data_IF_941444733350
#
_entry.id   IF_941444733350
#
_cell.length_a   1.000
_cell.length_b   1.000
_cell.length_c   1.000
_cell.angle_alpha   90.00
_cell.angle_beta   90.00
_cell.angle_gamma   90.00
#
_symmetry.space_group_name_H-M   'P 1'
#
loop_
_entity.id
_entity.type
_entity.pdbx_description
1 polymer ?
#
# COMPACT_ATOMS: atom_id res chain seq x y z
N UNK A 1 -14.25 -19.52 29.34
CA UNK A 1 -13.89 -18.31 30.05
C UNK A 1 -12.16 -18.33 29.71
N UNK A 2 -12.20 -17.59 28.37
CA UNK A 2 -10.76 -17.39 27.86
C UNK A 2 -9.75 -16.07 28.84
N UNK A 3 -8.84 -16.24 29.67
CA UNK A 3 -8.41 -15.48 30.31
C UNK A 3 -7.94 -13.88 29.24
N UNK A 4 -8.61 -13.69 29.21
CA UNK A 4 -8.12 -12.06 28.31
C UNK A 4 -6.89 -11.24 29.01
N UNK A 5 -6.47 -12.04 30.00
CA UNK A 5 -5.34 -11.12 30.61
C UNK A 5 -4.08 -11.37 30.23
N UNK A 6 -4.07 -11.65 29.40
CA UNK A 6 -2.51 -12.09 28.35
C UNK A 6 -2.17 -10.49 28.50
N UNK A 7 -1.56 -9.81 28.43
CA UNK A 7 -0.65 -8.90 27.98
C UNK A 7 -0.98 -8.59 27.02
N UNK A 8 -2.06 -7.59 26.19
CA UNK A 8 -1.96 -7.64 24.83
C UNK A 8 -0.28 -6.50 24.61
N UNK A 9 0.59 -7.38 23.35
CA UNK A 9 1.50 -7.10 22.92
C UNK A 9 1.31 -5.79 22.23
N UNK A 10 1.61 -4.29 22.53
CA UNK A 10 1.43 -3.59 21.54
C UNK A 10 2.90 -3.45 21.33
N UNK A 11 2.95 -2.94 19.57
CA UNK A 11 3.91 -2.99 19.00
C UNK A 11 3.53 -1.00 17.80
N UNK A 12 4.60 -0.99 17.74
CA UNK A 12 4.77 0.26 16.60
C UNK A 12 5.01 -0.13 15.72
N UNK A 13 4.36 0.03 14.70
CA UNK A 13 4.64 0.06 13.33
C UNK A 13 5.85 0.64 12.40
N UNK A 14 6.74 0.02 11.58
CA UNK A 14 7.89 0.10 11.44
C UNK A 14 7.35 1.06 10.20
N UNK A 15 7.03 2.77 10.45
CA UNK A 15 6.01 3.37 9.74
C UNK A 15 7.39 3.99 8.45
N UNK A 16 8.92 4.12 8.83
CA UNK A 16 9.97 4.63 8.18
C UNK A 16 10.11 3.87 6.65
N UNK A 17 9.84 2.13 6.62
CA UNK A 17 10.40 1.61 5.83
C UNK A 17 8.72 1.10 4.87
N UNK A 18 7.59 1.12 5.76
CA UNK A 18 6.25 1.43 4.96
C UNK A 18 6.46 2.76 3.68
N UNK A 19 6.39 4.26 4.74
CA UNK A 19 6.95 4.99 3.28
C UNK A 19 8.19 5.03 2.79
N UNK A 20 9.00 4.86 3.05
CA UNK A 20 10.15 4.09 2.00
C UNK A 20 9.98 3.55 0.48
N UNK A 21 8.87 2.10 1.14
CA UNK A 21 8.77 1.09 -0.16
C UNK A 21 7.43 1.37 -0.36
N UNK A 22 6.18 2.32 0.11
CA UNK A 22 5.78 3.17 -0.72
C UNK A 22 5.77 4.61 -2.27
N UNK A 23 6.87 5.25 -1.39
CA UNK A 23 7.63 5.99 -2.48
C UNK A 23 8.14 5.24 -3.35
N UNK A 24 8.89 4.19 -3.03
CA UNK A 24 10.02 3.29 -4.15
C UNK A 24 9.10 3.08 -5.07
N UNK A 25 7.95 2.37 -4.28
CA UNK A 25 6.87 1.04 -5.71
C UNK A 25 6.01 2.35 -6.13
N UNK A 26 6.00 3.78 -6.11
CA UNK A 26 5.15 4.84 -6.57
C UNK A 26 6.19 5.23 -7.83
N UNK A 27 7.67 6.10 -7.56
CA UNK A 27 8.53 6.15 -8.32
C UNK A 27 8.96 5.03 -9.28
N UNK A 28 9.07 3.52 -8.88
CA UNK A 28 9.24 2.30 -10.26
C UNK A 28 8.38 2.95 -11.05
N UNK A 29 6.75 2.43 -10.85
CA UNK A 29 5.63 2.57 -11.30
C UNK A 29 5.83 3.73 -12.23
N UNK A 30 6.00 4.85 -11.70
CA UNK A 30 6.02 6.11 -12.51
C UNK A 30 7.22 5.67 -13.55
N UNK A 31 8.49 5.73 -13.28
CA UNK A 31 9.37 5.14 -14.49
C UNK A 31 9.02 4.17 -15.24
N UNK A 32 8.52 3.10 -14.82
CA UNK A 32 8.09 2.46 -15.80
C UNK A 32 7.27 2.65 -16.55
N UNK A 33 5.60 2.99 -16.71
CA UNK A 33 4.60 3.90 -17.03
C UNK A 33 5.12 4.89 -18.11
N UNK A 34 6.57 5.52 -17.76
CA UNK A 34 6.86 6.83 -18.43
C UNK A 34 7.77 5.55 -19.53
N UNK A 35 8.69 4.82 -19.49
CA UNK A 35 9.47 4.24 -20.49
C UNK A 35 8.36 3.37 -21.40
N UNK A 36 7.01 2.88 -20.87
CA UNK A 36 6.31 2.48 -22.08
C UNK A 36 5.91 3.33 -22.89
N UNK A 37 5.46 4.48 -22.12
CA UNK A 37 5.32 5.63 -23.12
C UNK A 37 6.11 6.37 -24.11
N UNK A 38 7.58 6.20 -23.39
CA UNK A 38 8.97 6.35 -24.54
C UNK A 38 8.60 5.21 -25.64
N UNK A 39 9.17 3.89 -25.35
CA UNK A 39 9.00 3.12 -26.19
C UNK A 39 7.44 2.95 -27.36
N UNK A 40 6.62 3.42 -27.14
CA UNK A 40 5.42 3.53 -27.72
C UNK A 40 5.81 4.80 -28.78
N UNK A 41 6.39 6.07 -28.25
CA UNK A 41 6.92 6.59 -29.34
C UNK A 41 5.36 8.26 -28.81
N UNK A 42 4.48 7.94 -28.10
CA UNK A 42 3.60 8.66 -28.00
C UNK A 42 3.66 10.00 -27.12
N UNK A 43 3.05 10.48 -27.44
CA UNK A 43 3.24 12.20 -27.08
C UNK A 43 3.43 12.71 -26.02
N UNK A 44 4.43 13.85 -25.54
CA UNK A 44 4.68 14.48 -24.55
C UNK A 44 4.07 14.14 -22.85
N UNK A 45 2.58 14.66 -23.76
CA UNK A 45 1.55 14.94 -22.39
C UNK A 45 1.54 13.45 -22.01
N UNK A 46 1.39 12.56 -22.71
CA UNK A 46 1.26 11.04 -22.11
C UNK A 46 2.44 10.72 -21.12
N UNK A 47 3.69 11.41 -21.14
CA UNK A 47 4.63 11.41 -20.39
C UNK A 47 4.28 12.49 -18.65
N UNK A 48 3.98 13.20 -19.22
CA UNK A 48 3.53 14.55 -17.90
C UNK A 48 2.84 14.00 -17.00
N UNK A 49 1.67 13.53 -17.69
CA UNK A 49 -0.16 12.73 -16.93
C UNK A 49 0.70 11.89 -16.22
N UNK A 50 1.42 10.75 -16.96
CA UNK A 50 2.15 9.80 -15.89
C UNK A 50 2.98 10.18 -14.62
N UNK A 51 3.66 10.99 -14.94
CA UNK A 51 4.17 11.37 -14.04
C UNK A 51 3.56 12.32 -12.88
N UNK A 52 2.42 12.87 -13.17
CA UNK A 52 1.33 13.48 -12.59
C UNK A 52 0.57 12.51 -11.37
N UNK A 53 0.46 11.16 -12.25
CA UNK A 53 -0.68 10.30 -11.44
C UNK A 53 0.06 9.70 -10.60
N UNK A 54 1.38 9.28 -10.75
CA UNK A 54 2.02 9.16 -9.74
C UNK A 54 2.35 9.90 -8.76
N UNK A 55 2.57 10.85 -8.84
CA UNK A 55 2.69 12.18 -7.63
C UNK A 55 1.83 12.01 -6.77
N UNK A 56 0.39 11.67 -7.72
CA UNK A 56 -1.08 11.73 -6.81
C UNK A 56 -1.03 10.52 -6.05
N UNK A 57 -0.49 9.37 -6.38
CA UNK A 57 -0.51 8.07 -5.60
C UNK A 57 0.40 8.10 -4.55
N UNK A 58 1.81 8.80 -4.75
CA UNK A 58 2.87 8.73 -3.42
C UNK A 58 2.46 9.88 -2.51
N UNK A 59 1.57 11.24 -2.84
CA UNK A 59 0.82 11.75 -2.05
C UNK A 59 0.07 11.34 -1.00
N UNK A 60 -1.14 10.73 -2.02
CA UNK A 60 -2.39 9.93 -0.93
C UNK A 60 -1.88 8.80 -0.17
N UNK A 61 -0.61 8.17 -0.80
CA UNK A 61 -0.32 6.93 0.21
C UNK A 61 0.75 7.88 1.14
N UNK A 62 1.24 8.82 1.23
CA UNK A 62 1.66 9.84 2.13
C UNK A 62 1.11 9.97 3.66
N UNK A 63 -0.29 10.62 2.78
CA UNK A 63 -1.72 11.38 3.75
C UNK A 63 -2.04 10.10 4.28
N UNK A 64 -2.20 8.97 3.87
CA UNK A 64 -2.78 7.86 4.28
C UNK A 64 -2.02 7.19 5.33
N UNK A 65 -0.91 7.20 5.11
CA UNK A 65 0.25 6.65 6.36
C UNK A 65 0.01 7.56 7.79
N UNK A 66 0.29 8.80 7.04
CA UNK A 66 0.07 9.99 8.49
C UNK A 66 -0.92 9.89 9.10
N UNK A 67 -2.11 9.98 8.54
CA UNK A 67 -3.59 10.00 9.24
C UNK A 67 -3.61 8.66 10.27
N UNK A 68 -3.05 7.43 9.75
CA UNK A 68 -3.34 6.04 10.80
C UNK A 68 -2.44 7.21 12.13
N UNK A 69 -2.09 7.91 12.09
CA UNK A 69 -0.89 8.23 13.42
C UNK A 69 -0.38 7.06 13.53
N UNK A 70 0.78 6.60 12.70
CA UNK A 70 2.12 5.00 13.31
C UNK A 70 2.87 5.26 14.47
N UNK A 71 2.76 6.81 14.68
CA UNK A 71 3.84 6.76 15.84
C UNK A 71 3.11 6.21 17.36
N UNK A 72 2.03 5.96 17.44
CA UNK A 72 0.91 5.59 18.92
C UNK A 72 1.12 4.04 18.53
N UNK A 73 1.41 3.09 19.29
CA UNK A 73 1.14 1.71 19.67
C UNK A 73 -0.34 1.34 20.05
N UNK A 74 -0.35 0.37 18.49
CA UNK A 74 -1.61 -0.12 18.89
C UNK A 74 -1.74 -1.45 19.28
N UNK A 75 -2.75 -2.38 19.66
CA UNK A 75 -3.31 -3.91 19.88
C UNK A 75 -3.35 -4.07 18.58
N UNK A 76 -1.85 -5.31 18.24
CA UNK A 76 -1.82 -6.28 16.98
C UNK A 76 -3.12 -6.58 16.75
N UNK A 77 -4.46 -6.89 17.15
CA UNK A 77 -5.56 -7.24 16.82
C UNK A 77 -6.44 -6.26 15.77
N UNK A 78 -6.35 -4.66 16.08
CA UNK A 78 -6.33 -4.02 15.15
C UNK A 78 -5.53 -3.17 14.49
N UNK A 79 -4.50 -3.97 13.91
CA UNK A 79 -3.87 -3.27 12.90
C UNK A 79 -4.61 -4.03 11.55
N UNK A 80 -5.16 -5.10 10.87
CA UNK A 80 -6.27 -5.03 10.18
C UNK A 80 -7.16 -3.94 9.52
N UNK A 81 -7.85 -3.47 10.64
CA UNK A 81 -8.90 -2.49 10.64
C UNK A 81 -8.09 -1.43 10.28
N UNK A 82 -6.96 -1.01 10.64
CA UNK A 82 -6.02 -0.10 10.77
C UNK A 82 -5.85 0.53 8.67
N UNK A 83 -5.15 -0.71 8.75
CA UNK A 83 -4.92 -0.79 7.44
C UNK A 83 -5.61 -0.86 6.50
N UNK A 84 -6.96 -1.21 6.46
CA UNK A 84 -7.85 -1.49 5.92
C UNK A 84 -8.52 -0.02 5.60
N UNK A 85 -8.63 0.84 6.77
CA UNK A 85 -8.97 2.12 6.70
C UNK A 85 -7.98 3.31 6.10
N UNK A 86 -6.98 3.01 5.98
CA UNK A 86 -5.72 3.60 5.47
C UNK A 86 -5.95 3.65 4.11
N UNK A 87 -6.09 2.15 2.96
CA UNK A 87 -6.28 1.56 2.00
C UNK A 87 -7.52 2.71 1.63
N UNK A 88 -9.00 2.21 1.98
CA UNK A 88 -9.62 3.12 1.89
C UNK A 88 -9.68 4.71 1.40
N UNK A 89 -8.76 5.53 2.66
CA UNK A 89 -8.33 7.43 2.70
C UNK A 89 -7.68 6.89 1.39
N UNK A 90 -6.48 6.51 0.86
CA UNK A 90 -5.46 6.40 0.18
C UNK A 90 -6.47 6.43 -1.35
N UNK A 91 -7.60 5.35 -1.17
CA UNK A 91 -8.55 5.27 -2.35
C UNK A 91 -9.17 7.01 -2.78
N UNK A 92 -9.66 7.16 -1.85
CA UNK A 92 -10.73 8.33 -1.80
C UNK A 92 -9.48 9.53 -2.27
N UNK A 93 -8.77 9.86 -1.63
CA UNK A 93 -7.45 10.50 -2.03
C UNK A 93 -7.28 10.53 -3.53
N UNK A 94 -6.48 9.09 -3.91
CA UNK A 94 -6.45 9.10 -5.34
C UNK A 94 -6.83 9.55 -6.50
N UNK A 95 -8.67 8.60 -5.81
CA UNK A 95 -9.70 9.33 -6.91
C UNK A 95 -10.16 10.75 -6.98
N UNK A 96 -9.88 11.55 -6.16
CA UNK A 96 -10.22 13.04 -5.86
C UNK A 96 -9.03 13.38 -6.69
N UNK A 97 -8.02 13.39 -5.96
CA UNK A 97 -6.77 13.38 -6.56
C UNK A 97 -6.57 13.47 -8.30
N UNK A 98 -6.76 12.29 -8.65
CA UNK A 98 -7.35 11.86 -10.14
C UNK A 98 -8.01 13.11 -10.93
N UNK A 99 -8.95 13.18 -10.07
CA UNK A 99 -10.61 13.59 -10.82
C UNK A 99 -10.24 15.07 -11.31
N UNK A 100 -9.58 15.41 -10.10
CA UNK A 100 -9.39 17.19 -10.08
C UNK A 100 -7.82 17.47 -11.21
N UNK A 101 -7.13 16.72 -11.03
CA UNK A 101 -6.35 16.86 -12.20
C UNK A 101 -6.61 16.68 -13.64
N UNK A 102 -7.71 15.68 -13.81
CA UNK A 102 -8.58 15.25 -14.73
C UNK A 102 -9.15 16.43 -15.36
N UNK A 103 -10.02 17.52 -14.12
CA UNK A 103 -10.43 18.70 -14.58
C UNK A 103 -9.92 19.53 -14.60
N UNK A 104 -8.50 19.95 -14.52
CA UNK A 104 -7.60 20.68 -14.60
C UNK A 104 -6.64 20.92 -15.83
N UNK A 105 -6.30 19.51 -16.28
CA UNK A 105 -5.73 19.47 -17.48
C UNK A 105 -6.09 18.62 -18.46
N UNK A 106 -6.00 19.07 -19.73
CA UNK A 106 -6.95 18.82 -21.35
C UNK A 106 -5.75 17.46 -21.75
N UNK A 107 -5.13 16.38 -20.46
CA UNK A 107 -4.62 15.72 -20.98
C UNK A 107 -5.04 14.55 -20.94
N UNK A 108 -4.22 13.44 -22.03
CA UNK A 108 -4.75 12.00 -21.91
C UNK A 108 -5.28 11.26 -21.08
N UNK A 109 -6.70 11.06 -20.94
CA UNK A 109 -7.06 10.46 -20.14
C UNK A 109 -6.92 9.54 -19.45
N UNK A 110 -6.58 8.27 -20.54
CA UNK A 110 -5.89 6.88 -20.45
C UNK A 110 -4.85 6.57 -19.57
N UNK A 111 -3.67 7.56 -20.19
CA UNK A 111 -2.56 7.87 -20.13
C UNK A 111 -2.48 8.44 -18.42
N UNK A 112 -2.88 8.96 -17.76
CA UNK A 112 -3.23 9.01 -15.93
C UNK A 112 -3.89 7.93 -15.55
N UNK A 113 -5.27 7.34 -15.89
CA UNK A 113 -6.14 6.04 -15.43
C UNK A 113 -4.85 4.95 -15.47
N UNK A 114 -3.90 4.75 -16.49
CA UNK A 114 -3.26 3.42 -16.69
C UNK A 114 -1.60 3.62 -15.69
N UNK A 115 -1.43 5.07 -15.38
CA UNK A 115 -0.31 5.41 -14.56
C UNK A 115 -0.68 5.02 -12.91
N UNK A 116 -1.76 5.41 -12.60
CA UNK A 116 -2.52 6.08 -11.41
C UNK A 116 -2.77 4.19 -10.90
N UNK A 117 -3.55 3.15 -11.50
CA UNK A 117 -3.66 2.36 -11.39
C UNK A 117 -2.09 1.50 -11.57
N UNK A 118 -1.35 1.57 -12.22
CA UNK A 118 0.05 0.47 -11.91
C UNK A 118 0.85 0.91 -10.50
N UNK A 119 0.47 2.65 -10.29
CA UNK A 119 1.15 2.93 -9.40
C UNK A 119 0.39 2.18 -7.89
N UNK A 120 -0.80 2.27 -7.85
CA UNK A 120 -1.59 1.83 -6.52
C UNK A 120 -1.29 0.73 -6.39
N UNK A 121 -1.61 -0.30 -7.77
CA UNK A 121 -1.45 -2.02 -7.54
C UNK A 121 -0.02 -2.34 -7.19
N UNK A 122 0.75 -1.53 -7.63
CA UNK A 122 2.63 -1.79 -7.00
C UNK A 122 2.53 -1.39 -5.48
N UNK A 123 1.72 0.01 -4.99
CA UNK A 123 2.22 0.28 -3.55
C UNK A 123 1.26 -0.98 -2.97
N UNK A 124 0.01 -1.80 -3.34
CA UNK A 124 -0.69 -2.61 -2.66
C UNK A 124 0.30 -3.78 -2.44
N UNK A 125 0.78 -3.95 -3.18
CA UNK A 125 1.67 -4.96 -3.29
C UNK A 125 2.70 -5.22 -2.03
N UNK A 126 3.51 -4.00 -2.40
CA UNK A 126 4.78 -3.60 -1.39
C UNK A 126 4.34 -3.51 -0.04
N UNK A 127 2.85 -2.64 0.13
CA UNK A 127 2.72 -3.06 1.77
C UNK A 127 2.13 -4.48 2.32
N UNK A 128 1.37 -5.30 1.39
CA UNK A 128 1.13 -6.36 1.93
C UNK A 128 2.59 -7.60 2.10
N UNK A 129 3.17 -7.30 1.25
CA UNK A 129 4.02 -8.08 1.45
C UNK A 129 5.24 -7.66 2.90
N UNK A 130 5.15 -6.65 3.07
CA UNK A 130 5.91 -6.11 4.61
C UNK A 130 5.07 -6.08 5.36
N UNK A 131 3.92 -6.36 5.45
CA UNK A 131 2.68 -6.58 6.18
C UNK A 131 2.58 -7.75 6.72
N UNK A 132 2.52 -8.68 5.50
CA UNK A 132 2.89 -10.16 5.85
C UNK A 132 4.44 -10.52 7.06
N UNK A 133 5.27 -9.92 5.98
CA UNK A 133 6.29 -10.37 6.72
C UNK A 133 6.58 -9.57 8.24
N UNK A 134 5.93 -8.69 8.54
CA UNK A 134 5.44 -8.14 10.02
C UNK A 134 4.52 -9.46 10.93
N UNK A 135 3.80 -9.23 10.13
CA UNK A 135 2.61 -10.32 11.18
C UNK A 135 3.94 -12.15 11.43
N UNK A 136 4.54 -12.29 10.50
CA UNK A 136 5.49 -13.64 10.72
C UNK A 136 6.06 -13.65 11.72
N UNK A 137 7.07 -12.49 12.13
CA UNK A 137 7.90 -12.20 13.20
C UNK A 137 7.24 -11.76 14.02
N UNK A 138 6.29 -11.89 14.39
CA UNK A 138 5.50 -11.57 15.51
C UNK A 138 4.20 -12.43 16.05
N UNK A 139 4.18 -13.53 15.39
CA UNK A 139 3.52 -14.32 15.17
C UNK A 139 3.85 -14.83 16.57
N UNK A 140 3.36 -15.53 17.68
CA UNK A 140 3.63 -16.14 18.91
C UNK A 140 4.19 -17.52 18.36
N UNK A 141 4.99 -18.09 18.83
CA UNK A 141 6.04 -19.15 18.30
C UNK A 141 5.44 -20.27 19.15
N UNK A 142 4.14 -20.39 19.57
CA UNK A 142 3.39 -21.74 19.59
C UNK A 142 1.88 -21.59 18.67
N UNK A 143 1.97 -21.19 17.47
CA UNK A 143 1.15 -21.33 16.53
C UNK A 143 1.05 -22.02 15.63
N UNK A 144 2.31 -22.33 15.55
CA UNK A 144 2.92 -23.91 14.94
C UNK A 144 1.86 -24.77 14.91
N UNK A 145 0.86 -25.09 14.14
CA UNK A 145 -0.23 -25.96 14.20
C UNK A 145 0.80 -27.28 14.18
N UNK A 146 0.87 -28.18 15.13
CA UNK A 146 1.33 -29.28 15.32
C UNK A 146 0.29 -30.11 14.60
N UNK A 147 -0.24 -30.20 13.35
CA UNK A 147 -1.31 -30.97 12.46
C UNK A 147 -0.39 -32.07 11.81
N UNK A 148 0.88 -32.05 12.47
CA UNK A 148 1.36 -33.56 11.62
C UNK A 148 1.50 -34.29 12.42
N UNK A 149 0.36 -35.03 13.19
CA UNK A 149 0.48 -36.33 14.28
C UNK A 149 -1.16 -36.79 14.54
N UNK A 150 -2.40 -37.05 13.61
CA UNK A 150 -3.21 -37.81 13.34
C UNK A 150 -3.77 -38.64 11.80
N UNK A 151 -2.50 -38.79 10.54
CA UNK A 151 -3.31 -39.45 9.80
C UNK A 151 -2.12 -41.03 9.73
N UNK A 152 -1.61 -41.67 10.36
CA UNK A 152 -1.63 -42.37 10.67
C UNK A 152 -2.19 -43.87 11.36
N UNK A 153 -3.49 -43.78 11.10
CA UNK A 153 -4.34 -44.97 11.63
C UNK A 153 -5.21 -45.37 9.90
N UNK A 154 -4.79 -45.97 9.36
CA UNK A 154 -5.74 -46.68 8.57
C UNK A 154 -4.67 -48.29 7.83
#
# INVERSE_FOLDING_TARGET
>A
MIDMTAAERKVTLPTAPLLGAAWIAAILATIASALVVYIWKRDVDWVVSALLGGCVVAGASTVALLAIRPWHAKALMTWPMVWVAGSFLRLLVTVAGTFLLYSATRFGTLGLVLAVMAAYFAVQVGESRIYAGSMKRHAPAGAGVDGSSAEDSE
#
